data_IF_459076517188
#
_entry.id   IF_459076517188
#
_cell.length_a   1.000
_cell.length_b   1.000
_cell.length_c   1.000
_cell.angle_alpha   90.00
_cell.angle_beta   90.00
_cell.angle_gamma   90.00
#
_symmetry.space_group_name_H-M   'P 1'
#
loop_
_entity.id
_entity.type
_entity.pdbx_description
1 polymer ?
#
# COMPACT_ATOMS: atom_id res chain seq x y z
N UNK A 1 -8.29 -3.02 9.70
CA UNK A 1 -7.64 -4.23 8.90
C UNK A 1 -7.04 -5.57 9.85
N UNK A 2 -7.42 -6.71 9.44
CA UNK A 2 -6.94 -7.90 10.44
C UNK A 2 -5.33 -8.64 9.87
N UNK A 3 -4.47 -8.21 10.56
CA UNK A 3 -3.02 -9.17 10.24
C UNK A 3 -2.98 -10.35 10.38
N UNK A 4 -2.65 -10.87 9.35
CA UNK A 4 -2.26 -12.53 9.29
C UNK A 4 -1.04 -12.73 9.24
N UNK A 5 -0.67 -13.46 10.45
CA UNK A 5 0.81 -14.26 10.57
C UNK A 5 1.18 -15.08 9.42
N UNK A 6 1.75 -15.63 8.36
CA UNK A 6 2.57 -15.93 7.52
C UNK A 6 3.90 -15.94 7.68
N UNK A 7 3.93 -17.93 8.59
CA UNK A 7 5.52 -17.92 8.96
C UNK A 7 6.67 -17.71 7.99
N UNK A 8 6.19 -18.38 6.54
CA UNK A 8 7.12 -18.05 5.50
C UNK A 8 7.55 -17.05 5.49
N UNK A 9 6.98 -15.67 5.49
CA UNK A 9 7.42 -14.45 5.61
C UNK A 9 8.16 -14.00 6.63
N UNK A 10 8.55 -14.68 7.57
CA UNK A 10 9.54 -13.99 9.29
C UNK A 10 10.73 -14.31 8.77
N UNK A 11 11.62 -15.21 7.50
CA UNK A 11 12.80 -14.98 7.02
C UNK A 11 13.18 -13.68 6.12
N UNK A 12 12.11 -13.82 5.16
CA UNK A 12 12.03 -12.71 4.36
C UNK A 12 12.11 -11.57 4.91
N UNK A 13 11.14 -10.79 6.30
CA UNK A 13 11.22 -9.59 6.82
C UNK A 13 12.74 -9.36 7.38
N UNK A 14 13.35 -10.68 8.23
CA UNK A 14 14.38 -10.12 9.02
C UNK A 14 15.85 -10.27 7.99
N UNK A 15 15.42 -10.94 6.75
CA UNK A 15 16.38 -10.36 5.57
C UNK A 15 16.30 -9.05 4.89
N UNK A 16 15.41 -8.67 5.00
CA UNK A 16 15.04 -7.26 4.46
C UNK A 16 15.27 -5.75 5.13
N UNK A 17 15.79 -6.31 6.33
CA UNK A 17 16.18 -5.50 7.35
C UNK A 17 18.06 -5.51 7.29
N UNK A 18 18.71 -4.55 6.60
CA UNK A 18 20.08 -4.48 6.43
C UNK A 18 21.09 -3.99 6.24
N UNK A 19 22.34 -3.70 6.62
CA UNK A 19 23.10 -2.63 6.56
C UNK A 19 23.64 -2.86 5.19
N UNK A 20 23.77 -1.12 4.35
CA UNK A 20 24.68 -1.17 3.47
C UNK A 20 25.63 -0.29 3.42
N UNK A 21 26.88 0.27 2.75
CA UNK A 21 27.96 1.30 3.23
C UNK A 21 27.12 2.91 3.17
N UNK A 22 26.01 3.32 2.51
CA UNK A 22 25.57 4.53 2.61
C UNK A 22 24.59 4.33 3.70
N UNK A 23 23.65 3.57 3.62
CA UNK A 23 22.22 3.41 4.80
C UNK A 23 21.88 2.67 5.17
N UNK A 24 20.84 2.26 6.13
CA UNK A 24 20.30 1.27 6.76
C UNK A 24 19.19 1.06 6.42
N UNK A 25 18.64 -0.47 5.29
CA UNK A 25 17.63 -0.61 4.61
C UNK A 25 16.64 -1.24 6.11
N UNK A 26 15.43 -0.62 6.20
CA UNK A 26 13.86 -1.24 6.79
C UNK A 26 13.21 -1.62 5.60
N UNK A 27 13.36 -2.91 5.35
CA UNK A 27 11.80 -3.70 4.33
C UNK A 27 10.63 -4.13 5.73
N UNK A 28 9.59 -4.32 4.75
CA UNK A 28 8.98 -5.78 5.98
C UNK A 28 7.83 -5.49 4.39
N UNK A 29 7.32 -7.19 4.90
CA UNK A 29 6.46 -7.38 4.05
C UNK A 29 5.30 -8.09 5.06
N UNK A 30 3.87 -7.59 4.56
CA UNK A 30 2.89 -7.93 5.98
C UNK A 30 1.34 -8.37 4.99
N UNK A 31 1.16 -9.43 5.66
CA UNK A 31 -0.50 -9.59 4.69
C UNK A 31 -1.42 -8.99 5.68
N UNK A 32 -2.84 -8.89 5.03
CA UNK A 32 -3.59 -7.97 6.18
C UNK A 32 -5.27 -8.78 5.65
N UNK A 33 -6.08 -9.13 5.78
CA UNK A 33 -7.38 -9.84 5.89
C UNK A 33 -8.00 -8.38 5.96
N UNK A 34 -9.12 -8.33 4.88
CA UNK A 34 -9.98 -6.87 4.47
C UNK A 34 -11.11 -6.95 5.79
N UNK A 35 -11.08 -7.49 6.83
CA UNK A 35 -11.92 -7.65 7.78
C UNK A 35 -12.49 -6.28 8.40
N UNK A 36 -13.09 -5.78 8.27
CA UNK A 36 -13.95 -4.50 9.03
C UNK A 36 -14.54 -4.57 10.14
N UNK A 37 -13.87 -3.85 11.15
CA UNK A 37 -14.22 -4.09 12.81
C UNK A 37 -13.68 -2.85 13.17
N UNK A 38 -14.45 -2.21 14.26
CA UNK A 38 -14.54 -1.05 15.39
C UNK A 38 -13.96 0.30 14.93
N UNK A 39 -12.39 0.76 14.90
CA UNK A 39 -12.36 1.88 14.08
C UNK A 39 -12.12 1.84 12.83
N UNK A 40 -12.23 0.73 12.06
CA UNK A 40 -12.34 0.54 10.55
C UNK A 40 -14.01 1.08 10.13
N UNK A 41 -14.68 0.89 10.80
CA UNK A 41 -16.05 1.03 10.56
C UNK A 41 -16.24 2.83 10.20
N UNK A 42 -15.88 3.51 11.73
CA UNK A 42 -16.05 4.74 11.66
C UNK A 42 -15.00 5.53 10.41
N UNK A 43 -13.97 5.11 10.52
CA UNK A 43 -13.07 5.58 8.88
C UNK A 43 -14.06 5.28 7.35
N UNK A 44 -14.39 4.03 7.33
CA UNK A 44 -15.29 3.66 6.35
C UNK A 44 -16.40 4.89 5.86
N UNK A 45 -17.56 5.04 7.33
CA UNK A 45 -18.15 6.10 7.61
C UNK A 45 -17.38 7.23 7.21
N UNK A 46 -16.53 7.88 7.64
CA UNK A 46 -16.02 9.03 6.71
C UNK A 46 -15.77 9.67 5.73
N UNK A 47 -14.90 8.35 5.06
CA UNK A 47 -14.64 8.72 3.61
C UNK A 47 -15.89 8.62 2.71
N UNK A 48 -16.95 8.05 2.90
CA UNK A 48 -18.34 7.34 2.68
C UNK A 48 -19.01 9.00 2.23
N UNK A 49 -18.64 9.57 3.66
CA UNK A 49 -19.51 10.93 3.60
C UNK A 49 -19.04 11.95 3.11
N UNK A 50 -17.43 12.01 3.09
CA UNK A 50 -16.52 13.07 2.18
C UNK A 50 -16.90 12.65 1.18
N UNK A 51 -16.73 11.81 0.74
CA UNK A 51 -17.06 11.74 -1.00
C UNK A 51 -18.42 11.90 -1.77
N UNK A 52 -19.39 11.71 -0.69
CA UNK A 52 -20.57 11.92 -1.31
C UNK A 52 -21.15 13.73 -0.74
N UNK A 53 -20.67 14.26 -0.18
CA UNK A 53 -20.74 15.25 -0.32
C UNK A 53 -19.60 16.50 -1.29
N UNK A 54 -18.69 15.66 -1.62
CA UNK A 54 -17.49 16.23 -2.71
C UNK A 54 -18.08 16.14 -4.11
N UNK A 55 -19.26 14.96 -4.01
CA UNK A 55 -20.06 14.99 -5.05
C UNK A 55 -21.03 15.71 -5.62
N UNK A 56 -21.77 15.84 -4.74
CA UNK A 56 -22.88 17.04 -4.15
C UNK A 56 -22.55 18.32 -4.62
N UNK A 57 -21.50 18.82 -4.18
CA UNK A 57 -21.18 19.86 -4.61
C UNK A 57 -20.26 20.18 -5.49
N UNK A 58 -19.64 19.07 -6.50
CA UNK A 58 -18.64 19.34 -7.37
C UNK A 58 -19.42 19.12 -8.71
N UNK A 59 -18.88 20.08 -9.97
CA UNK A 59 -19.12 19.82 -10.93
C UNK A 59 -19.39 18.58 -11.64
N UNK A 60 -20.56 17.89 -12.57
CA UNK A 60 -20.33 16.62 -13.28
C UNK A 60 -18.77 16.51 -13.59
N UNK A 61 -18.48 17.31 -14.41
CA UNK A 61 -16.98 16.78 -14.95
C UNK A 61 -16.05 16.86 -13.82
N UNK A 62 -16.14 16.87 -12.51
CA UNK A 62 -14.94 16.47 -11.63
C UNK A 62 -15.35 15.07 -10.69
N UNK A 63 -16.68 14.57 -10.40
CA UNK A 63 -17.50 14.10 -10.39
C UNK A 63 -16.79 12.21 -11.65
N UNK A 64 -16.63 12.36 -12.39
CA UNK A 64 -16.24 11.92 -13.86
C UNK A 64 -14.79 11.35 -13.78
N UNK A 65 -14.13 12.67 -12.84
CA UNK A 65 -12.21 12.12 -12.74
C UNK A 65 -11.84 10.84 -12.23
N UNK A 66 -10.97 10.53 -13.23
CA UNK A 66 -10.57 9.20 -12.87
C UNK A 66 -9.61 9.19 -11.79
N UNK A 67 -9.96 8.58 -10.89
CA UNK A 67 -8.68 8.29 -10.01
C UNK A 67 -7.71 7.20 -10.33
N UNK A 68 -6.64 6.42 -9.56
CA UNK A 68 -6.40 5.24 -9.31
C UNK A 68 -6.93 4.05 -9.42
N UNK A 69 -8.17 4.27 -9.11
CA UNK A 69 -9.60 3.41 -8.57
C UNK A 69 -10.44 2.98 -9.32
N UNK A 70 -10.43 4.37 -9.75
CA UNK A 70 -11.68 4.55 -11.28
C UNK A 70 -12.00 5.64 -10.73
N UNK A 71 -13.68 6.02 -11.44
CA UNK A 71 -14.45 6.94 -10.76
C UNK A 71 -14.98 6.95 -9.55
N UNK A 72 -14.67 8.07 -8.66
CA UNK A 72 -14.75 7.86 -7.14
C UNK A 72 -16.59 8.35 -6.99
N UNK A 73 -17.29 8.23 -7.83
CA UNK A 73 -18.62 8.49 -7.75
C UNK A 73 -18.73 6.73 -7.37
N UNK A 74 -18.19 5.73 -8.15
CA UNK A 74 -18.69 4.16 -7.88
C UNK A 74 -18.13 3.82 -6.33
N UNK A 75 -19.09 2.99 -5.54
CA UNK A 75 -18.96 2.43 -4.34
C UNK A 75 -17.59 1.36 -4.55
N UNK A 76 -17.63 0.83 -5.51
CA UNK A 76 -16.41 0.27 -5.98
C UNK A 76 -14.67 0.86 -5.27
N UNK A 77 -14.91 1.91 -6.13
CA UNK A 77 -13.50 2.65 -6.34
C UNK A 77 -13.04 3.12 -4.81
N UNK A 78 -14.30 3.82 -3.70
CA UNK A 78 -13.74 4.23 -2.99
C UNK A 78 -14.03 2.71 -1.48
N UNK A 79 -14.47 1.75 -1.72
CA UNK A 79 -14.01 0.45 -1.47
C UNK A 79 -12.45 0.00 -1.00
N UNK A 80 -12.11 0.55 -2.35
CA UNK A 80 -10.48 0.56 -2.89
C UNK A 80 -9.94 1.17 -2.39
N UNK A 81 -9.91 2.59 -1.73
CA UNK A 81 -9.32 3.29 -1.28
C UNK A 81 -9.21 3.38 0.18
N UNK A 82 -10.59 3.37 0.70
CA UNK A 82 -10.70 2.79 2.06
C UNK A 82 -9.72 1.49 3.00
N UNK A 83 -9.47 0.51 1.76
CA UNK A 83 -8.62 -0.98 1.56
C UNK A 83 -7.39 -0.20 2.37
N UNK A 84 -6.95 0.62 1.41
CA UNK A 84 -5.63 0.89 1.36
C UNK A 84 -5.25 1.57 2.80
N UNK A 85 -5.96 2.49 3.26
CA UNK A 85 -6.04 4.08 3.83
C UNK A 85 -5.95 2.95 5.15
N UNK A 86 -7.42 1.84 5.24
CA UNK A 86 -7.35 1.17 6.47
C UNK A 86 -5.64 0.10 6.70
N UNK A 87 -5.32 -0.44 5.72
CA UNK A 87 -3.67 -0.94 5.32
C UNK A 87 -2.75 -0.03 5.84
N UNK A 88 -2.60 1.24 5.04
CA UNK A 88 -1.49 1.85 6.18
C UNK A 88 -1.64 2.24 7.71
N UNK A 89 -3.15 2.32 8.05
CA UNK A 89 -2.74 2.54 9.82
C UNK A 89 -3.00 1.38 10.24
N UNK A 90 -3.24 0.11 9.70
CA UNK A 90 -2.88 -1.19 10.55
C UNK A 90 -1.28 -1.31 10.44
N UNK A 91 -0.84 -1.25 9.50
CA UNK A 91 0.78 -1.32 9.66
C UNK A 91 1.63 0.21 9.83
N UNK A 92 1.14 1.13 10.14
CA UNK A 92 1.90 2.46 10.62
C UNK A 92 0.46 3.00 12.09
N UNK A 93 0.71 2.17 13.00
CA UNK A 93 -0.53 2.56 14.23
C UNK A 93 -0.22 3.64 14.67
N UNK A 94 1.05 4.34 14.35
CA UNK A 94 1.21 5.90 14.99
C UNK A 94 1.23 7.00 14.39
N UNK A 95 0.58 6.75 13.35
CA UNK A 95 0.32 7.64 11.97
C UNK A 95 -1.24 7.59 11.23
N UNK A 96 -1.81 8.59 11.20
CA UNK A 96 -3.25 9.02 10.90
C UNK A 96 -3.09 8.92 9.20
N UNK A 97 -3.38 8.27 8.76
CA UNK A 97 -3.59 7.93 7.23
C UNK A 97 -5.09 8.64 6.80
N UNK A 98 -6.22 8.66 7.76
CA UNK A 98 -7.30 8.74 7.30
C UNK A 98 -8.15 10.31 6.24
N UNK A 99 -6.89 11.29 6.26
CA UNK A 99 -6.87 12.17 5.41
C UNK A 99 -6.39 11.90 4.13
N UNK A 100 -5.76 10.92 3.29
CA UNK A 100 -4.93 10.54 2.27
C UNK A 100 -5.73 10.95 1.23
N UNK A 101 -5.63 11.18 0.33
CA UNK A 101 -6.32 11.50 -0.90
C UNK A 101 -5.84 9.96 -2.21
N UNK A 102 -6.90 10.09 -3.25
CA UNK A 102 -6.74 8.68 -4.07
C UNK A 102 -5.37 9.55 -5.24
N UNK A 103 -5.08 10.64 -5.13
CA UNK A 103 -3.74 11.48 -5.93
C UNK A 103 -2.30 11.00 -5.69
N UNK A 104 -2.66 10.64 -4.03
CA UNK A 104 -1.36 10.48 -3.41
C UNK A 104 -1.44 8.69 -3.97
N UNK A 105 -1.92 7.58 -4.72
CA UNK A 105 -1.64 6.74 -5.01
C UNK A 105 -1.57 6.69 -6.42
N UNK A 106 -0.84 5.23 -6.76
CA UNK A 106 -0.37 4.76 -8.22
C UNK A 106 -1.14 3.74 -8.32
N UNK A 107 -1.82 3.10 -9.33
CA UNK A 107 -2.12 2.13 -10.06
C UNK A 107 -1.32 1.19 -10.98
N UNK A 108 -0.56 0.25 -10.68
CA UNK A 108 0.39 0.03 -12.04
C UNK A 108 0.08 -1.03 -12.70
N UNK A 109 0.35 -0.86 -13.96
CA UNK A 109 -0.49 -1.58 -15.00
C UNK A 109 0.39 -3.06 -14.96
N UNK A 110 1.60 -3.11 -14.82
CA UNK A 110 2.11 -4.79 -15.13
C UNK A 110 2.72 -4.62 -13.22
N UNK A 111 2.12 -5.67 -13.05
CA UNK A 111 2.70 -6.61 -12.05
C UNK A 111 4.15 -7.01 -12.10
N UNK A 112 4.74 -7.55 -13.39
CA UNK A 112 5.69 -7.66 -14.06
C UNK A 112 7.10 -6.69 -13.64
N UNK A 113 6.65 -5.40 -14.09
CA UNK A 113 7.52 -4.37 -13.95
C UNK A 113 7.57 -3.96 -11.98
N UNK A 114 6.85 -3.92 -11.80
CA UNK A 114 6.87 -3.74 -9.69
C UNK A 114 7.66 -5.03 -9.10
N UNK A 115 7.40 -5.76 -9.78
CA UNK A 115 8.83 -6.97 -9.36
C UNK A 115 10.15 -6.95 -9.90
N UNK A 116 10.29 -6.31 -11.32
CA UNK A 116 11.47 -6.13 -11.85
C UNK A 116 12.09 -4.69 -10.93
N UNK A 117 11.34 -3.75 -10.50
CA UNK A 117 11.86 -2.64 -9.70
C UNK A 117 11.91 -3.18 -8.59
N UNK A 118 11.55 -3.65 -8.05
CA UNK A 118 12.27 -4.41 -6.31
C UNK A 118 13.02 -5.20 -6.78
N UNK A 119 13.33 -6.13 -7.36
CA UNK A 119 14.70 -6.95 -8.06
C UNK A 119 15.24 -6.33 -8.22
N UNK A 120 15.76 -5.33 -8.95
CA UNK A 120 16.64 -4.48 -9.49
C UNK A 120 17.20 -3.89 -8.20
N UNK A 121 15.98 -3.23 -7.28
CA UNK A 121 16.75 -2.44 -6.14
C UNK A 121 17.84 -3.15 -5.25
N UNK A 122 16.94 -4.47 -5.00
CA UNK A 122 18.02 -5.60 -4.00
C UNK A 122 18.43 -5.97 -4.43
N UNK A 123 19.24 -6.62 -5.89
CA UNK A 123 20.05 -6.60 -6.52
C UNK A 123 21.59 -5.52 -6.70
N UNK A 124 21.25 -4.26 -6.69
CA UNK A 124 21.94 -3.25 -6.61
C UNK A 124 22.12 -3.33 -5.47
N UNK A 125 21.47 -3.45 -4.49
CA UNK A 125 21.95 -3.08 -3.23
C UNK A 125 23.03 -4.69 -2.56
N UNK A 126 23.33 -5.19 -3.45
CA UNK A 126 23.67 -7.19 -2.88
C UNK A 126 22.71 -7.91 -2.32
N UNK A 127 21.74 -7.55 -2.08
CA UNK A 127 20.33 -8.38 -1.67
C UNK A 127 19.44 -9.56 -2.63
N UNK A 128 19.92 -9.22 -3.57
CA UNK A 128 19.19 -10.07 -4.80
C UNK A 128 19.35 -11.37 -4.67
N UNK A 129 20.04 -12.14 -3.20
CA UNK A 129 19.45 -13.37 -2.77
C UNK A 129 18.36 -13.57 -1.96
N UNK A 130 17.52 -12.42 -1.59
CA UNK A 130 16.44 -12.26 -0.90
C UNK A 130 14.83 -12.81 -2.07
N UNK A 131 15.75 -12.38 -3.19
CA UNK A 131 14.47 -12.82 -4.31
C UNK A 131 14.78 -14.41 -4.81
N UNK A 132 16.08 -14.53 -5.28
CA UNK A 132 16.32 -15.75 -5.68
C UNK A 132 16.73 -17.21 -4.32
N UNK A 133 16.62 -16.77 -3.03
CA UNK A 133 17.53 -17.76 -2.35
C UNK A 133 16.46 -17.91 -1.42
N UNK A 134 15.67 -16.98 -1.36
CA UNK A 134 14.38 -16.85 0.02
C UNK A 134 12.92 -17.46 -1.22
N UNK A 135 13.01 -16.75 -2.24
CA UNK A 135 11.88 -17.17 -3.24
C UNK A 135 10.60 -16.26 -3.04
N UNK A 136 11.58 -14.94 -2.34
CA UNK A 136 10.29 -13.82 -2.46
C UNK A 136 9.07 -13.45 -3.10
N UNK A 137 9.07 -14.07 -4.10
CA UNK A 137 8.01 -13.94 -5.48
C UNK A 137 6.92 -15.21 -5.09
N UNK A 138 7.52 -16.40 -5.11
CA UNK A 138 6.71 -17.39 -5.19
C UNK A 138 5.98 -17.11 -3.57
N UNK A 139 6.58 -16.78 -2.55
CA UNK A 139 5.93 -17.31 -1.23
C UNK A 139 4.65 -16.27 -1.43
N UNK A 140 4.85 -14.72 -2.15
CA UNK A 140 4.25 -13.89 -1.92
C UNK A 140 2.80 -14.62 -2.58
N UNK A 141 3.25 -15.03 -4.34
CA UNK A 141 1.91 -15.57 -5.11
C UNK A 141 1.09 -16.74 -4.20
N UNK A 142 1.89 -17.67 -3.44
CA UNK A 142 1.17 -18.60 -2.75
C UNK A 142 0.28 -18.10 -1.39
N UNK A 143 -0.05 -16.90 -1.40
CA UNK A 143 -0.84 -16.45 -0.39
C UNK A 143 -1.56 -15.64 -0.96
N UNK A 144 -1.28 -14.45 -2.40
CA UNK A 144 -2.18 -13.98 -2.62
C UNK A 144 -2.64 -13.95 -4.19
N UNK A 145 -2.62 -14.87 -4.22
CA UNK A 145 -2.50 -15.30 -6.02
C UNK A 145 -2.14 -13.86 -7.13
N UNK A 146 -0.78 -13.94 -7.02
CA UNK A 146 -0.28 -12.37 -7.59
C UNK A 146 -0.85 -12.15 -9.28
N UNK A 147 -1.40 -13.01 -9.98
CA UNK A 147 -1.69 -12.61 -10.98
C UNK A 147 -3.27 -12.15 -10.92
N UNK A 148 -3.60 -12.19 -9.83
CA UNK A 148 -5.32 -11.58 -9.74
C UNK A 148 -5.29 -10.81 -9.21
N UNK A 149 -3.91 -9.96 -8.45
CA UNK A 149 -4.01 -9.19 -7.88
C UNK A 149 -4.10 -7.26 -8.61
N UNK A 150 -4.99 -6.47 -8.64
CA UNK A 150 -4.57 -5.01 -8.64
C UNK A 150 -3.23 -4.45 -7.45
N UNK A 151 -2.38 -3.61 -8.15
CA UNK A 151 -0.91 -3.67 -7.31
C UNK A 151 -1.41 -1.83 -7.41
N UNK A 152 -0.50 -1.01 -6.58
CA UNK A 152 -0.71 0.03 -6.11
C UNK A 152 0.39 0.54 -5.38
N UNK A 153 0.96 1.21 -5.35
CA UNK A 153 1.64 2.43 -4.56
C UNK A 153 1.26 3.46 -4.07
N UNK A 154 1.79 3.74 -2.94
CA UNK A 154 0.91 4.76 -1.82
C UNK A 154 3.05 5.77 -1.90
N UNK A 155 2.47 7.13 -2.43
CA UNK A 155 3.48 8.24 -2.38
C UNK A 155 3.22 9.27 -1.98
N UNK A 156 3.53 9.79 -1.00
CA UNK A 156 3.20 10.75 0.44
C UNK A 156 3.56 11.92 -0.55
N UNK A 157 2.79 13.25 -0.50
CA UNK A 157 3.23 14.62 -0.05
C UNK A 157 4.80 14.56 0.65
N UNK A 158 5.70 15.29 0.24
CA UNK A 158 6.76 15.81 0.98
C UNK A 158 6.32 15.75 2.87
N UNK A 159 4.98 16.59 2.87
CA UNK A 159 4.74 17.02 4.56
C UNK A 159 3.95 15.81 4.94
N UNK A 160 3.76 14.81 4.41
CA UNK A 160 2.66 13.85 4.80
C UNK A 160 3.89 12.35 4.22
N UNK A 161 4.91 12.34 4.24
CA UNK A 161 5.77 11.22 4.18
C UNK A 161 6.57 10.15 5.76
N UNK A 162 5.54 9.70 6.21
CA UNK A 162 5.99 9.16 7.92
C UNK A 162 7.65 8.73 7.57
N UNK A 163 8.24 8.42 6.50
CA UNK A 163 9.23 7.98 6.15
C UNK A 163 10.69 9.84 6.21
N UNK A 164 10.03 10.66 6.73
CA UNK A 164 10.87 11.93 6.28
C UNK A 164 10.92 12.41 7.66
N UNK A 165 12.24 11.33 8.33
CA UNK A 165 12.87 12.19 9.86
C UNK A 165 13.24 13.43 9.04
N UNK A 166 12.49 14.69 10.06
CA UNK A 166 13.58 15.85 10.15
C UNK A 166 14.93 15.61 10.36
N UNK A 167 15.68 15.74 9.32
CA UNK A 167 17.23 16.32 9.31
C UNK A 167 17.72 14.99 8.48
N UNK A 168 17.27 14.35 7.22
CA UNK A 168 18.12 13.59 6.29
C UNK A 168 18.64 14.93 5.72
#
# INVERSE_FOLDING_TARGET
MKFLEIPALDVINTALVFDTPECKVFGRIETYSCKVAGADKKLYKHLENRYQEDLSNSPEYIQQAVSPFGPMNQPSSRKTLFNLIATLNASYPDYDFSDVKPEQFTKHPSLSHVCNYVNNTLFNLGHGWIVTGLNLWQVTDDIIELDECDVYSYNPDMDSDPNIEEGA
#
